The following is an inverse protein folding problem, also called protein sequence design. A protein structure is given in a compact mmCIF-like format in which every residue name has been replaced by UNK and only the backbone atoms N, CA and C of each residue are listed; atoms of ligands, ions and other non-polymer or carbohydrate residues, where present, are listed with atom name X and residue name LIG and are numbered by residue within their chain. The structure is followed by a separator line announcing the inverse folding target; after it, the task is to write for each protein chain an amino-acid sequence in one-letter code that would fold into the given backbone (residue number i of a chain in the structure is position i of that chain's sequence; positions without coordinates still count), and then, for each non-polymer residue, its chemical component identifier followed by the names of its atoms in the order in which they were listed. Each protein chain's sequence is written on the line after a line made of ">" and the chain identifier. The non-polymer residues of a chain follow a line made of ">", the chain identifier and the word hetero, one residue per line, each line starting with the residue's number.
data_IF_123102618041
#
_entry.id   IF_123102618041
#
_cell.length_a   1.000
_cell.length_b   1.000
_cell.length_c   1.000
_cell.angle_alpha   90.00
_cell.angle_beta   90.00
_cell.angle_gamma   90.00
#
_symmetry.space_group_name_H-M   'P 1'
#
loop_
_entity.id
_entity.type
_entity.pdbx_description
1 polymer ?
#
# COMPACT_ATOMS: atom_id res chain seq x y z
N UNK A 1 22.05 2.58 17.76
CA UNK A 1 21.44 1.86 16.76
C UNK A 1 21.30 2.61 15.37
N UNK A 2 22.46 2.01 14.07
CA UNK A 2 21.95 2.90 12.86
C UNK A 2 20.70 2.94 12.89
N UNK A 3 20.15 4.14 12.20
CA UNK A 3 18.53 4.30 11.69
C UNK A 3 18.86 3.49 10.07
N UNK A 4 17.60 2.97 9.32
CA UNK A 4 17.49 2.49 8.33
C UNK A 4 16.97 2.95 7.32
N UNK A 5 17.79 3.31 6.23
CA UNK A 5 17.89 4.50 5.35
C UNK A 5 16.49 4.16 4.69
N UNK A 6 15.87 4.70 3.98
CA UNK A 6 14.90 5.08 2.67
C UNK A 6 15.13 3.81 2.02
N UNK A 7 16.24 3.66 1.50
CA UNK A 7 16.46 2.82 0.54
C UNK A 7 16.03 1.20 0.82
N UNK A 8 16.30 1.26 2.43
CA UNK A 8 16.74 -0.17 2.85
C UNK A 8 15.01 -0.50 3.43
N UNK A 9 14.38 0.67 3.69
CA UNK A 9 12.78 0.17 3.99
C UNK A 9 11.83 0.31 2.63
N UNK A 10 12.37 1.05 1.61
CA UNK A 10 10.83 1.24 0.64
C UNK A 10 11.61 0.44 -0.73
N UNK A 11 11.79 -1.01 -0.37
CA UNK A 11 11.79 -1.87 -1.34
C UNK A 11 10.82 -3.21 -0.91
N UNK A 12 10.70 -3.66 -2.26
CA UNK A 12 10.54 -5.24 -2.01
C UNK A 12 11.75 -6.21 -0.83
N UNK A 13 10.87 -6.72 -0.02
CA UNK A 13 11.49 -7.71 0.98
C UNK A 13 10.68 -8.98 1.19
N UNK A 14 11.53 -10.27 1.57
CA UNK A 14 10.74 -10.92 2.50
C UNK A 14 10.39 -10.48 4.03
N UNK A 15 9.61 -10.80 4.23
CA UNK A 15 9.16 -10.45 5.63
C UNK A 15 7.80 -9.35 5.70
N UNK A 16 7.71 -9.01 6.52
CA UNK A 16 7.18 -7.71 7.39
C UNK A 16 7.92 -6.83 8.01
N UNK A 17 8.15 -5.29 7.43
CA UNK A 17 8.39 -4.31 7.94
C UNK A 17 7.24 -3.52 9.05
N UNK A 18 8.04 -2.60 10.01
CA UNK A 18 6.72 -1.59 11.26
C UNK A 18 6.37 -0.83 10.35
N UNK A 19 4.92 -1.13 9.78
CA UNK A 19 3.91 0.21 9.55
C UNK A 19 4.36 1.72 9.59
N UNK A 20 4.64 2.30 11.02
CA UNK A 20 5.48 3.03 11.25
C UNK A 20 6.36 3.85 10.72
N UNK A 21 7.32 2.48 10.34
CA UNK A 21 8.61 3.08 9.98
C UNK A 21 8.50 3.23 8.46
N UNK A 22 7.84 2.41 7.63
CA UNK A 22 7.42 2.58 6.44
C UNK A 22 6.76 4.17 6.26
N UNK A 23 5.39 4.29 6.84
CA UNK A 23 4.58 5.33 6.58
C UNK A 23 5.98 6.73 7.09
N UNK A 24 6.56 6.21 7.53
CA UNK A 24 7.94 7.65 8.08
C UNK A 24 8.57 8.34 6.81
N UNK A 25 8.74 6.59 6.34
CA UNK A 25 9.66 7.01 5.39
C UNK A 25 9.06 7.18 3.43
N UNK A 26 7.84 7.13 3.47
CA UNK A 26 6.88 7.02 2.18
C UNK A 26 7.25 8.48 2.51
N UNK A 27 6.59 9.31 3.15
CA UNK A 27 6.29 10.33 3.55
C UNK A 27 7.54 11.08 2.87
N UNK A 28 8.70 10.97 3.73
CA UNK A 28 9.75 11.68 3.05
C UNK A 28 9.83 11.77 1.91
N UNK A 29 9.89 10.37 1.22
CA UNK A 29 10.00 10.42 -0.67
C UNK A 29 8.87 11.06 -0.89
N UNK A 30 7.91 10.80 -0.62
CA UNK A 30 7.04 11.86 -1.67
C UNK A 30 7.24 13.01 -1.15
N UNK A 31 7.75 13.91 -0.08
CA UNK A 31 8.14 15.07 -0.04
C UNK A 31 9.24 15.49 -0.45
N UNK A 32 10.42 14.92 -1.23
CA UNK A 32 11.12 14.89 -1.81
C UNK A 32 10.99 14.77 -3.32
N UNK A 33 9.75 14.36 -3.76
CA UNK A 33 9.06 14.17 -5.39
C UNK A 33 9.30 15.80 -5.97
N UNK A 34 9.33 15.86 -6.97
CA UNK A 34 9.14 16.94 -7.91
C UNK A 34 7.56 16.98 -8.80
N UNK A 35 6.75 17.43 -8.81
CA UNK A 35 6.21 17.83 -7.22
C UNK A 35 6.06 17.50 -5.92
N UNK A 36 6.67 17.81 -5.19
CA UNK A 36 6.04 17.01 -3.84
C UNK A 36 4.86 16.38 -3.64
N UNK A 37 4.90 15.55 -3.00
CA UNK A 37 3.19 14.83 -3.10
C UNK A 37 2.70 15.19 -1.36
N UNK A 38 1.95 15.88 -0.91
CA UNK A 38 1.35 15.92 0.09
C UNK A 38 0.87 14.54 0.55
N UNK A 39 0.43 14.70 2.05
CA UNK A 39 -0.35 13.80 2.66
C UNK A 39 -2.07 14.05 2.42
N UNK A 40 -2.26 12.95 1.72
CA UNK A 40 -3.59 12.92 1.82
C UNK A 40 -4.15 11.31 1.42
N UNK A 41 -5.30 11.47 1.12
CA UNK A 41 -6.02 10.61 0.67
C UNK A 41 -5.52 9.94 -1.41
N UNK A 42 -5.17 9.01 -1.38
CA UNK A 42 -4.91 9.39 -3.21
C UNK A 42 -5.82 8.60 -3.60
N UNK A 43 -6.90 8.38 -3.64
CA UNK A 43 -8.11 8.17 -4.46
C UNK A 43 -8.44 9.67 -5.12
N UNK A 44 -7.99 9.68 -6.46
CA UNK A 44 -8.52 11.25 -6.98
C UNK A 44 -10.25 11.46 -6.91
N UNK A 45 -11.02 10.81 -6.74
CA UNK A 45 -12.10 10.82 -7.02
C UNK A 45 -13.23 11.19 -5.10
N UNK A 46 -12.15 10.94 -4.39
CA UNK A 46 -12.46 11.11 -2.83
C UNK A 46 -12.29 12.93 -2.47
N UNK A 47 -13.21 13.27 -1.44
CA UNK A 47 -12.94 14.50 -1.03
C UNK A 47 -11.71 15.12 -0.58
N UNK A 48 -10.83 13.51 0.41
CA UNK A 48 -9.60 14.04 1.14
C UNK A 48 -8.40 14.31 0.00
N UNK A 49 -8.69 13.89 -1.35
CA UNK A 49 -7.80 14.11 -2.25
C UNK A 49 -7.29 15.72 -2.38
N UNK A 50 -8.13 16.35 -2.13
CA UNK A 50 -8.01 17.48 -2.45
C UNK A 50 -8.41 18.60 -0.85
N UNK A 51 -9.29 17.95 -0.02
CA UNK A 51 -9.34 18.81 0.98
C UNK A 51 -8.76 18.32 2.00
N UNK A 52 -8.80 19.32 2.97
CA UNK A 52 -8.03 19.06 4.46
C UNK A 52 -8.28 17.37 5.06
N UNK A 53 -7.12 17.16 5.85
CA UNK A 53 -7.65 15.86 6.57
C UNK A 53 -8.75 16.13 7.77
N UNK A 54 -9.67 16.29 7.49
CA UNK A 54 -10.57 16.69 8.96
C UNK A 54 -11.86 16.15 9.03
N UNK A 55 -12.29 15.28 10.03
CA UNK A 55 -13.58 14.94 10.12
C UNK A 55 -13.98 15.55 11.27
N UNK A 56 -15.22 16.33 11.69
CA UNK A 56 -15.75 16.80 12.70
C UNK A 56 -14.76 17.16 13.35
N UNK A 57 -14.11 18.19 13.03
CA UNK A 57 -12.85 18.79 13.47
C UNK A 57 -11.91 18.73 14.45
N UNK A 58 -11.73 16.93 13.95
CA UNK A 58 -10.60 15.94 14.21
C UNK A 58 -10.12 15.63 12.98
N UNK A 59 -8.44 15.42 13.26
CA UNK A 59 -7.89 15.04 11.78
C UNK A 59 -8.22 13.43 12.16
N UNK A 60 -8.53 13.06 10.19
CA UNK A 60 -8.12 12.14 9.65
C UNK A 60 -6.60 11.30 9.61
N UNK A 61 -6.78 10.21 10.34
CA UNK A 61 -5.96 9.43 9.56
C UNK A 61 -5.85 8.86 8.64
N UNK A 62 -4.40 8.54 7.69
CA UNK A 62 -4.38 8.33 6.61
C UNK A 62 -3.76 6.74 6.74
N UNK A 63 -4.54 5.56 6.31
CA UNK A 63 -4.07 4.12 5.93
C UNK A 63 -3.13 4.20 4.94
N UNK A 64 -1.91 3.25 5.35
CA UNK A 64 -0.67 3.03 4.54
C UNK A 64 -1.26 1.89 3.88
N UNK A 65 -1.56 1.69 2.15
CA UNK A 65 -1.99 0.54 1.65
C UNK A 65 -0.99 -0.10 0.48
N UNK A 66 -0.74 -1.26 0.38
CA UNK A 66 0.29 -1.82 -0.80
C UNK A 66 -1.00 -2.31 -1.79
N UNK A 67 -1.00 -1.42 -3.00
CA UNK A 67 -1.39 -1.66 -3.90
C UNK A 67 -2.11 -3.38 -4.24
N UNK A 68 -1.08 -3.73 -4.13
CA UNK A 68 -1.13 -5.55 -4.61
C UNK A 68 -1.28 -6.36 -3.58
N UNK A 69 -1.44 -6.04 -2.46
CA UNK A 69 -2.04 -6.67 -1.03
C UNK A 69 -0.59 -7.32 -0.33
N UNK A 70 0.39 -7.02 -0.96
CA UNK A 70 1.50 -7.74 -0.44
C UNK A 70 2.42 -6.62 0.58
N UNK A 71 2.23 -7.33 1.76
CA UNK A 71 2.71 -6.15 3.02
C UNK A 71 4.48 -6.34 2.87
N UNK A 72 4.96 -7.03 2.72
CA UNK A 72 6.49 -7.30 1.96
C UNK A 72 7.19 -5.88 0.97
N UNK A 73 5.94 -6.07 -0.09
CA UNK A 73 6.43 -4.97 -1.10
C UNK A 73 6.25 -3.44 -0.81
N UNK A 74 7.54 -3.04 0.25
CA UNK A 74 6.96 -1.23 0.52
C UNK A 74 8.03 -0.67 -0.95
N UNK A 75 7.87 -0.83 -1.72
CA UNK A 75 8.45 0.04 -3.21
C UNK A 75 7.24 0.77 -3.34
N UNK A 76 7.79 2.55 -3.44
CA UNK A 76 7.05 3.50 -3.38
C UNK A 76 5.88 3.36 -4.43
N UNK A 77 6.20 2.95 -5.27
CA UNK A 77 5.40 2.23 -6.46
C UNK A 77 4.10 1.78 -6.02
N UNK A 78 3.90 0.66 -5.52
CA UNK A 78 3.48 -0.07 -4.51
C UNK A 78 2.58 0.75 -3.61
N UNK A 79 3.07 1.82 -2.92
CA UNK A 79 2.72 2.30 -1.84
C UNK A 79 1.60 3.36 -1.69
N UNK A 80 0.21 3.78 -1.29
CA UNK A 80 -0.66 4.79 -1.64
C UNK A 80 -1.45 5.44 0.26
N UNK A 81 -1.44 5.95 0.20
CA UNK A 81 -2.48 6.43 1.42
C UNK A 81 -3.59 6.74 0.98
N UNK A 82 -4.84 6.09 2.06
CA UNK A 82 -6.21 6.23 1.60
C UNK A 82 -6.75 6.71 2.80
N UNK A 83 -7.72 7.43 2.78
CA UNK A 83 -8.82 7.17 4.24
C UNK A 83 -9.80 6.42 4.50
N UNK A 84 -10.14 5.97 5.28
CA UNK A 84 -10.33 4.50 6.02
C UNK A 84 -12.07 4.47 5.22
N UNK A 85 -12.52 5.19 4.72
CA UNK A 85 -13.86 4.94 3.94
C UNK A 85 -12.99 4.36 2.33
N UNK A 86 -12.26 5.27 1.66
CA UNK A 86 -11.50 4.35 0.66
C UNK A 86 -10.46 3.33 0.55
N UNK A 87 -10.16 2.83 2.02
CA UNK A 87 -9.93 1.63 1.82
C UNK A 87 -10.59 0.71 2.54
N UNK A 88 -11.50 0.59 3.06
CA UNK A 88 -12.40 -0.05 3.04
C UNK A 88 -13.19 -0.70 1.88
N UNK A 89 -13.15 -0.08 0.80
CA UNK A 89 -13.30 -0.02 -0.40
C UNK A 89 -12.49 -0.43 -1.49
N UNK A 90 -11.16 -1.27 -1.20
CA UNK A 90 -10.59 -2.30 -2.12
C UNK A 90 -11.09 -3.28 -1.87
N UNK A 91 -10.67 -4.11 -3.03
CA UNK A 91 -10.38 -5.04 -3.03
C UNK A 91 -9.85 -6.23 -2.10
N UNK A 92 -8.63 -5.63 -1.82
CA UNK A 92 -7.70 -6.26 -0.80
C UNK A 92 -8.48 -6.30 0.75
N UNK A 93 -9.07 -5.36 0.81
CA UNK A 93 -9.79 -5.39 2.06
C UNK A 93 -10.01 -6.43 2.84
N UNK A 94 -10.21 -6.07 3.73
CA UNK A 94 -10.73 -7.42 5.28
C UNK A 94 -10.32 -9.16 4.50
N UNK A 95 -9.15 -9.62 3.79
CA UNK A 95 -9.01 -10.63 2.84
C UNK A 95 -9.10 -10.87 1.80
N UNK A 96 -9.82 -9.33 0.89
CA UNK A 96 -9.49 -9.37 -0.59
C UNK A 96 -8.78 -10.38 -1.35
N UNK A 97 -7.30 -10.43 -0.79
CA UNK A 97 -6.38 -11.06 -1.59
C UNK A 97 -6.29 -12.16 -1.06
N UNK A 98 -6.77 -12.57 -0.70
CA UNK A 98 -6.92 -13.94 -0.16
C UNK A 98 -6.92 -15.05 -1.48
N UNK A 99 -5.95 -15.98 -1.42
CA UNK A 99 -5.85 -16.27 -2.82
C UNK A 99 -5.06 -15.94 -3.74
N UNK A 100 -5.00 -15.17 -3.42
CA UNK A 100 -4.17 -14.29 -4.85
C UNK A 100 -3.17 -13.83 -4.69
N UNK A 101 -2.15 -13.46 -3.49
CA UNK A 101 -0.87 -13.47 -2.85
C UNK A 101 -0.46 -14.21 -1.59
N UNK A 102 0.37 -14.41 -1.52
CA UNK A 102 0.85 -15.37 -0.41
C UNK A 102 2.51 -14.84 -0.57
N UNK A 103 2.50 -14.08 0.93
CA UNK A 103 4.24 -14.35 1.74
C UNK A 103 4.40 -15.43 2.37
N UNK A 104 5.41 -16.13 2.12
CA UNK A 104 5.68 -17.20 2.90
C UNK A 104 7.89 -17.11 2.98
N UNK A 105 8.17 -18.10 3.47
CA UNK A 105 9.80 -17.94 3.51
C UNK A 105 10.40 -18.14 2.27
N UNK A 106 9.99 -18.43 1.13
CA UNK A 106 10.63 -18.63 0.01
C UNK A 106 10.48 -17.29 -0.98
N UNK A 107 9.59 -16.13 0.03
CA UNK A 107 9.32 -14.82 -0.52
C UNK A 107 7.76 -14.93 -1.30
N UNK A 108 7.20 -14.33 -1.67
CA UNK A 108 6.02 -13.37 -2.06
C UNK A 108 6.14 -14.38 -3.15
N UNK A 109 4.27 -14.94 -3.35
CA UNK A 109 3.96 -16.11 -4.83
C UNK A 109 2.36 -15.48 -4.64
N UNK A 110 1.98 -15.31 -6.15
CA UNK A 110 0.82 -15.43 -6.30
C UNK A 110 -0.05 -16.39 -6.30
N UNK A 111 -1.27 -16.71 -5.90
CA UNK A 111 -2.04 -17.64 -5.82
C UNK A 111 -2.73 -18.01 -7.19
N UNK A 112 -2.92 -19.04 -8.06
CA UNK A 112 -2.95 -19.19 -9.20
C UNK A 112 -4.59 -19.48 -8.83
N UNK A 113 -5.63 -19.11 -10.31
CA UNK A 113 -7.02 -19.84 -9.97
C UNK A 113 -7.12 -21.00 -9.61
N UNK A 114 -6.09 -22.51 -9.76
CA UNK A 114 -6.30 -23.53 -9.66
C UNK A 114 -5.59 -23.97 -7.78
N UNK A 115 -5.67 -22.84 -7.35
CA UNK A 115 -4.68 -22.67 -5.86
C UNK A 115 -3.03 -23.33 -5.97
N UNK A 116 -3.04 -23.54 -6.94
CA UNK A 116 -1.66 -23.75 -6.81
C UNK A 116 -0.38 -22.30 -6.54
N UNK A 117 0.50 -21.91 -5.85
CA UNK A 117 1.63 -21.26 -5.41
C UNK A 117 2.39 -21.13 -6.81
N UNK A 118 2.59 -19.60 -7.02
CA UNK A 118 3.92 -19.43 -8.02
C UNK A 118 4.63 -18.69 -7.21
N UNK A 119 5.67 -19.10 -7.28
CA UNK A 119 7.11 -18.45 -6.71
C UNK A 119 7.65 -17.57 -7.26
N UNK A 120 7.77 -18.13 -8.81
CA UNK A 120 8.54 -17.35 -9.92
C UNK A 120 9.33 -16.03 -9.56
N UNK A 121 8.24 -15.12 -9.65
CA UNK A 121 8.07 -13.66 -9.45
C UNK A 121 7.35 -13.17 -8.28
N UNK A 122 7.87 -12.32 -7.59
CA UNK A 122 6.87 -10.96 -6.92
C UNK A 122 5.65 -10.20 -7.32
N UNK A 123 4.95 -10.34 -6.59
CA UNK A 123 4.11 -9.72 -7.04
C UNK A 123 3.89 -7.92 -7.67
N UNK A 124 3.26 -7.83 -9.35
CA UNK A 124 4.08 -6.36 -9.44
C UNK A 124 3.11 -5.66 -8.78
N UNK A 125 3.68 -4.55 -8.84
CA UNK A 125 2.29 -3.31 -8.04
C UNK A 125 1.41 -2.94 -9.07
N UNK A 126 0.49 -2.75 -8.15
CA UNK A 126 -0.50 -2.98 -9.36
C UNK A 126 -0.93 -3.91 -10.14
N UNK A 127 -1.08 -5.24 -9.69
CA UNK A 127 -1.29 -6.19 -11.41
C UNK A 127 -2.99 -6.23 -10.79
N UNK A 128 -2.77 -6.47 -9.44
CA UNK A 128 -4.25 -6.93 -8.93
C UNK A 128 -4.59 -5.50 -8.36
N UNK A 129 -5.35 -5.00 -9.37
CA UNK A 129 -6.17 -3.51 -9.88
C UNK A 129 -6.87 -3.29 -8.62
N UNK A 130 -6.78 -2.18 -8.26
CA UNK A 130 -7.85 -1.91 -6.91
C UNK A 130 -9.05 -0.89 -7.39
N UNK A 131 -9.75 -1.34 -7.32
CA UNK A 131 -10.95 -0.58 -7.41
C UNK A 131 -11.48 0.68 -6.29
N UNK A 132 -11.79 1.71 -7.00
CA UNK A 132 -12.63 2.87 -6.39
C UNK A 132 -13.81 3.06 -6.27
N UNK A 133 -14.85 3.13 -5.54
CA UNK A 133 -15.82 3.45 -5.54
C UNK A 133 -16.95 2.22 -5.99
N UNK A 134 -16.59 1.13 -5.64
CA UNK A 134 -16.91 -0.47 -6.09
C UNK A 134 -17.19 -0.67 -7.75
N UNK A 135 -16.31 0.73 -8.46
CA UNK A 135 -16.31 0.03 -9.80
C UNK A 135 -14.93 -0.80 -10.26
N UNK A 136 -15.50 -1.36 -11.04
CA UNK A 136 -14.39 -2.72 -11.85
C UNK A 136 -13.41 -1.87 -12.79
#
# INVERSE_FOLDING_TARGET
>A
MAKLSQDEVLRYQKGRRSQETVRRHFLDWRAEQSPPIPPRCDNPECMFYSQPLLWNGLEIKLVLDHKNGVCGDNRPKNLQFLCLNCNSQQTTHGGGNKGKVLQSEGGLAHVRPDGKKDYTLPAEPGKYKISFNGSN
#
